data_IF_414116038266
#
_entry.id   IF_414116038266
#
_cell.length_a   1.000
_cell.length_b   1.000
_cell.length_c   1.000
_cell.angle_alpha   90.00
_cell.angle_beta   90.00
_cell.angle_gamma   90.00
#
_symmetry.space_group_name_H-M   'P 1'
#
loop_
_entity.id
_entity.type
_entity.pdbx_description
1 polymer ?
#
# COMPACT_ATOMS: atom_id res chain seq x y z
N UNK A 1 2.25 -11.36 18.19
CA UNK A 1 1.70 -10.94 16.69
C UNK A 1 0.83 -9.50 17.64
N UNK A 2 1.72 -8.49 16.44
CA UNK A 2 1.55 -6.65 16.67
C UNK A 2 2.06 -6.02 15.80
N UNK A 3 2.68 -6.25 14.77
CA UNK A 3 3.86 -5.57 14.16
C UNK A 3 3.05 -5.16 12.98
N UNK A 4 1.79 -5.70 12.38
CA UNK A 4 0.92 -5.48 10.94
C UNK A 4 0.31 -4.28 11.84
N UNK A 5 -0.36 -3.90 12.75
CA UNK A 5 -1.01 -2.38 12.87
C UNK A 5 -0.02 -1.11 12.87
N UNK A 6 1.44 -1.11 12.86
CA UNK A 6 2.23 -0.07 12.91
C UNK A 6 2.25 0.02 11.31
N UNK A 7 2.24 -0.42 10.19
CA UNK A 7 2.31 -0.06 8.83
C UNK A 7 0.87 0.58 8.21
N UNK A 8 -0.31 -0.24 8.94
CA UNK A 8 -1.56 0.40 7.65
C UNK A 8 -1.52 1.75 8.57
N UNK A 9 -1.43 1.70 10.58
CA UNK A 9 -2.03 3.09 10.70
C UNK A 9 -0.70 4.13 10.17
N UNK A 10 0.66 4.33 9.38
CA UNK A 10 1.10 4.91 8.28
C UNK A 10 0.45 5.30 7.49
N UNK A 11 0.12 4.36 6.86
CA UNK A 11 -0.35 4.88 5.70
C UNK A 11 -2.33 5.02 5.72
N UNK A 12 -2.96 4.98 6.78
CA UNK A 12 -3.82 5.88 7.47
C UNK A 12 -3.75 7.29 7.47
N UNK A 13 -2.65 7.68 8.85
CA UNK A 13 -2.23 8.60 8.60
C UNK A 13 -2.14 9.63 7.56
N UNK A 14 -1.14 8.94 6.86
CA UNK A 14 -0.46 9.62 5.30
C UNK A 14 -1.60 9.81 4.56
N UNK A 15 -2.42 8.89 4.50
CA UNK A 15 -3.99 9.34 3.44
C UNK A 15 -4.92 10.47 3.49
N UNK A 16 -5.18 10.36 5.28
CA UNK A 16 -5.84 11.43 6.12
C UNK A 16 -4.95 12.56 6.21
N UNK A 17 -3.59 12.71 6.19
CA UNK A 17 -3.42 13.65 6.82
C UNK A 17 -2.74 15.03 5.66
N UNK A 18 -2.83 13.92 4.14
CA UNK A 18 -2.68 14.86 2.68
C UNK A 18 -3.61 15.63 2.13
N UNK A 19 -4.84 15.77 3.24
CA UNK A 19 -5.76 16.22 2.20
C UNK A 19 -5.84 16.14 0.75
N UNK A 20 -5.22 14.90 0.15
CA UNK A 20 -5.21 14.28 -1.33
C UNK A 20 -6.87 14.37 -1.74
N UNK A 21 -8.08 14.53 -1.13
CA UNK A 21 -9.41 14.26 -1.48
C UNK A 21 -10.15 15.76 -1.15
N UNK A 22 -10.17 16.27 -2.56
CA UNK A 22 -11.18 17.46 -2.96
C UNK A 22 -12.52 16.36 -2.58
N UNK A 23 -13.69 16.88 -1.85
CA UNK A 23 -14.82 16.24 -1.90
C UNK A 23 -15.53 16.26 -3.64
N UNK A 24 -14.77 15.65 -4.40
CA UNK A 24 -15.45 15.68 -5.41
C UNK A 24 -16.36 14.14 -5.54
N UNK A 25 -16.90 14.01 -6.58
CA UNK A 25 -17.95 12.85 -6.40
C UNK A 25 -16.90 11.45 -6.93
N UNK A 26 -15.87 11.37 -7.82
CA UNK A 26 -15.10 10.54 -8.30
C UNK A 26 -13.79 10.28 -6.99
N UNK A 27 -13.73 11.34 -6.02
CA UNK A 27 -13.04 10.60 -4.73
C UNK A 27 -13.73 9.97 -4.13
N UNK A 28 -14.76 10.41 -3.58
CA UNK A 28 -15.85 9.72 -2.61
C UNK A 28 -15.78 8.19 -3.06
N UNK A 29 -15.62 7.89 -4.56
CA UNK A 29 -16.06 6.49 -4.97
C UNK A 29 -14.26 5.81 -4.72
N UNK A 30 -13.40 6.30 -5.12
CA UNK A 30 -11.96 5.67 -4.66
C UNK A 30 -11.39 5.67 -3.26
N UNK A 31 -12.40 6.49 -2.48
CA UNK A 31 -11.96 6.51 -0.69
C UNK A 31 -12.59 5.66 -0.25
N UNK A 32 -13.90 5.30 -0.68
CA UNK A 32 -14.62 4.21 -0.40
C UNK A 32 -14.34 2.63 -0.33
N UNK A 33 -14.04 2.30 -1.95
CA UNK A 33 -13.18 1.57 -1.86
C UNK A 33 -11.64 1.03 -1.21
N UNK A 34 -11.59 1.98 -1.05
CA UNK A 34 -9.95 2.15 -0.15
C UNK A 34 -10.49 1.57 1.44
N UNK A 35 -11.24 2.61 1.73
CA UNK A 35 -11.92 1.92 3.19
C UNK A 35 -12.12 0.43 3.33
N UNK A 36 -12.91 -0.11 2.40
CA UNK A 36 -13.49 -1.00 2.30
C UNK A 36 -11.98 -1.97 2.08
N UNK A 37 -11.41 -1.98 1.16
CA UNK A 37 -10.11 -2.95 1.20
C UNK A 37 -9.31 -2.92 2.59
N UNK A 38 -9.10 -1.77 3.14
CA UNK A 38 -8.79 -1.25 4.86
C UNK A 38 -9.46 -2.47 5.97
N UNK A 39 -10.19 -2.63 5.63
CA UNK A 39 -11.26 -2.95 6.50
C UNK A 39 -11.34 -4.30 6.58
N UNK A 40 -11.09 -4.78 4.78
CA UNK A 40 -11.32 -6.44 5.01
C UNK A 40 -9.84 -7.65 5.49
N UNK A 41 -8.72 -6.11 5.00
CA UNK A 41 -7.45 -6.44 5.53
C UNK A 41 -7.20 -6.46 6.96
N UNK A 42 -7.93 -5.38 7.79
CA UNK A 42 -7.94 -5.75 9.00
C UNK A 42 -8.69 -7.04 9.83
N UNK A 43 -9.58 -7.39 9.08
CA UNK A 43 -10.77 -9.04 9.30
C UNK A 43 -9.08 -9.60 8.76
N UNK A 44 -7.97 -9.93 8.07
CA UNK A 44 -7.63 -10.45 7.62
C UNK A 44 -8.19 -11.25 6.20
N UNK A 45 -9.10 -10.87 6.00
CA UNK A 45 -9.48 -11.22 4.51
C UNK A 45 -8.82 -10.40 3.35
N UNK A 46 -7.35 -10.91 3.23
CA UNK A 46 -6.31 -10.48 2.57
C UNK A 46 -6.63 -10.39 1.38
N UNK A 47 -7.06 -11.59 0.67
CA UNK A 47 -7.27 -11.84 -0.65
C UNK A 47 -8.27 -10.95 -1.28
N UNK A 48 -9.71 -10.67 -0.68
CA UNK A 48 -10.58 -9.44 -0.94
C UNK A 48 -9.62 -8.31 -1.18
N UNK A 49 -8.73 -8.20 0.05
CA UNK A 49 -8.15 -6.78 0.11
C UNK A 49 -7.31 -6.49 -1.02
N UNK A 50 -6.68 -7.36 -1.32
CA UNK A 50 -5.95 -7.04 -2.77
C UNK A 50 -6.49 -7.25 -4.01
N UNK A 51 -7.81 -8.10 -4.11
CA UNK A 51 -9.00 -7.50 -5.43
C UNK A 51 -9.11 -6.09 -5.50
N UNK A 52 -9.47 -5.98 -4.20
CA UNK A 52 -10.22 -4.03 -4.72
C UNK A 52 -8.87 -3.49 -4.91
N UNK A 53 -7.49 -3.59 -4.23
CA UNK A 53 -6.61 -2.81 -4.33
C UNK A 53 -5.51 -2.56 -5.85
N UNK A 54 -5.79 -3.76 -6.20
CA UNK A 54 -5.50 -4.32 -7.75
C UNK A 54 -5.93 -3.56 -8.74
N UNK A 55 -7.42 -4.24 -8.78
CA UNK A 55 -8.87 -3.16 -9.59
C UNK A 55 -8.76 -1.38 -9.12
N UNK A 56 -8.41 -0.80 -8.09
CA UNK A 56 -8.42 0.53 -8.08
C UNK A 56 -6.80 1.07 -9.16
N UNK A 57 -5.90 -0.04 -8.47
CA UNK A 57 -4.55 0.43 -9.43
C UNK A 57 -4.56 0.39 -10.97
N UNK A 58 -5.01 -0.39 -11.12
CA UNK A 58 -5.37 -1.15 -12.99
C UNK A 58 -6.56 0.33 -13.77
N UNK A 59 -7.47 0.69 -12.92
CA UNK A 59 -8.89 1.68 -13.56
C UNK A 59 -8.34 2.72 -13.10
N UNK A 60 -7.73 3.37 -12.17
CA UNK A 60 -7.44 4.66 -11.94
C UNK A 60 -6.81 5.61 -12.74
N UNK A 61 -7.08 6.19 -13.12
CA UNK A 61 -5.94 7.44 -14.06
C UNK A 61 -5.38 8.83 -13.35
N UNK A 62 -5.90 8.97 -12.36
CA UNK A 62 -5.03 9.65 -11.53
C UNK A 62 -3.88 9.48 -10.95
N UNK A 63 -2.33 9.19 -11.20
CA UNK A 63 -1.30 8.91 -11.05
C UNK A 63 -1.09 8.91 -9.17
N UNK A 64 -1.65 9.65 -8.87
CA UNK A 64 -1.33 9.96 -6.83
C UNK A 64 -2.36 8.31 -6.48
N UNK A 65 -3.57 8.42 -6.98
CA UNK A 65 -4.47 7.43 -6.26
C UNK A 65 -4.26 5.75 -7.19
N UNK A 66 -3.77 5.72 -8.08
CA UNK A 66 -2.78 4.82 -9.14
C UNK A 66 -1.66 3.87 -8.16
N UNK A 67 -0.58 4.85 -7.16
CA UNK A 67 0.53 4.59 -6.24
C UNK A 67 -0.01 4.57 -5.21
N UNK A 68 -1.22 5.11 -4.63
CA UNK A 68 -1.38 4.36 -3.08
C UNK A 68 -1.75 3.32 -3.20
N UNK A 69 -3.01 2.90 -4.32
CA UNK A 69 -3.63 1.29 -4.30
C UNK A 69 -2.00 0.29 -4.42
N UNK A 70 -1.17 1.01 -5.19
CA UNK A 70 -0.13 -0.21 -5.11
C UNK A 70 0.67 -0.27 -4.08
N UNK A 71 0.97 0.76 -3.06
CA UNK A 71 1.04 0.79 -2.03
C UNK A 71 0.57 0.31 -1.20
N UNK A 72 -0.69 0.31 -0.80
CA UNK A 72 -1.48 -0.43 -0.14
C UNK A 72 -1.38 -2.15 -0.64
N UNK A 73 -1.54 -2.42 -1.83
CA UNK A 73 -0.96 -4.00 -2.56
C UNK A 73 -0.09 -4.10 -1.50
N UNK A 74 1.00 -3.63 -1.94
CA UNK A 74 2.37 -4.22 -1.03
C UNK A 74 2.42 -4.38 0.08
N UNK A 75 1.80 -3.36 0.95
CA UNK A 75 1.69 -3.95 2.44
C UNK A 75 0.78 -5.07 2.39
N UNK A 76 -0.53 -5.28 2.18
CA UNK A 76 -1.07 -6.65 1.91
C UNK A 76 -0.18 -7.94 1.90
N UNK A 77 0.43 -7.89 0.98
CA UNK A 77 1.29 -8.89 0.10
C UNK A 77 2.81 -8.84 1.24
N UNK A 78 3.12 -7.80 1.44
CA UNK A 78 4.33 -8.25 2.89
C UNK A 78 3.49 -8.86 4.51
N UNK A 79 2.27 -8.20 4.80
CA UNK A 79 1.69 -9.21 5.78
C UNK A 79 1.64 -10.88 5.47
N UNK A 80 0.85 -10.83 4.22
CA UNK A 80 0.83 -12.21 3.55
C UNK A 80 2.07 -12.84 3.65
N UNK A 81 3.30 -12.51 4.10
CA UNK A 81 4.63 -12.82 3.33
C UNK A 81 5.30 -13.03 2.27
N UNK A 82 4.48 -12.83 1.30
CA UNK A 82 4.58 -12.43 0.08
C UNK A 82 5.70 -11.34 -0.13
N UNK A 83 7.00 -11.22 0.16
CA UNK A 83 7.93 -10.06 0.49
C UNK A 83 8.66 -9.67 -1.35
N UNK A 84 8.43 -11.02 -1.77
CA UNK A 84 9.55 -11.42 -3.29
C UNK A 84 8.63 -10.06 -4.09
N UNK A 85 7.37 -10.83 -4.43
CA UNK A 85 6.23 -9.98 -4.75
C UNK A 85 5.97 -8.82 -4.92
N UNK A 86 5.55 -8.10 -3.46
CA UNK A 86 5.99 -6.68 -3.19
C UNK A 86 7.16 -6.24 -3.88
N UNK A 87 8.04 -6.69 -3.71
CA UNK A 87 9.78 -5.54 -3.98
C UNK A 87 9.63 -5.81 -5.91
N UNK A 88 9.18 -6.75 -6.20
CA UNK A 88 9.32 -6.86 -7.81
C UNK A 88 7.93 -5.55 -8.33
N UNK A 89 6.85 -5.91 -7.48
CA UNK A 89 5.77 -4.53 -8.10
C UNK A 89 6.40 -3.50 -7.83
N UNK A 90 7.03 -3.10 -6.84
CA UNK A 90 7.63 -1.76 -6.66
C UNK A 90 8.92 -1.20 -8.05
N UNK A 91 9.73 -2.30 -7.86
CA UNK A 91 10.37 -2.38 -8.67
C UNK A 91 10.29 -2.31 -10.33
N UNK A 92 8.96 -2.58 -10.58
CA UNK A 92 8.62 -2.18 -11.86
C UNK A 92 8.08 -1.04 -12.28
N UNK A 93 7.23 -0.29 -10.97
CA UNK A 93 6.40 0.89 -10.94
C UNK A 93 7.95 1.93 -10.77
N UNK A 94 8.50 1.79 -10.64
CA UNK A 94 9.45 2.83 -9.92
C UNK A 94 10.61 3.17 -11.20
N UNK A 95 10.33 2.99 -12.20
CA UNK A 95 10.99 4.07 -13.70
C UNK A 95 10.10 5.10 -14.03
N UNK A 96 9.10 5.04 -13.63
CA UNK A 96 8.01 6.38 -13.99
C UNK A 96 7.65 7.05 -12.84
N UNK A 97 8.46 7.12 -11.61
CA UNK A 97 8.27 7.74 -10.37
C UNK A 97 8.85 8.98 -10.01
N UNK A 98 8.00 10.06 -10.73
CA UNK A 98 8.77 11.38 -10.59
C UNK A 98 8.88 12.40 -8.65
N UNK A 99 9.88 11.85 -8.06
CA UNK A 99 10.44 12.40 -7.04
C UNK A 99 10.09 13.85 -6.28
N UNK A 100 10.46 14.93 -7.76
CA UNK A 100 10.15 16.03 -7.53
C UNK A 100 8.89 16.46 -7.18
N UNK A 101 7.55 15.72 -8.20
CA UNK A 101 5.94 16.12 -8.13
C UNK A 101 4.94 15.17 -7.28
N UNK A 102 6.06 13.82 -6.48
CA UNK A 102 5.32 13.17 -5.76
C UNK A 102 6.14 12.94 -4.24
N UNK A 103 6.74 14.06 -3.50
CA UNK A 103 7.36 13.80 -2.52
C UNK A 103 7.21 12.97 -1.50
N UNK A 104 5.67 13.29 -0.49
CA UNK A 104 5.28 12.60 0.03
C UNK A 104 5.06 10.56 -0.48
N UNK A 105 4.59 10.73 -1.38
CA UNK A 105 4.78 9.31 -2.20
C UNK A 105 5.91 8.29 -2.17
N UNK A 106 7.28 9.65 -2.29
CA UNK A 106 8.24 8.45 -2.32
C UNK A 106 8.70 8.42 -1.16
N UNK A 107 8.36 8.93 0.12
CA UNK A 107 8.87 8.78 1.48
C UNK A 107 7.55 7.61 2.30
N UNK A 108 6.10 7.18 1.39
CA UNK A 108 5.61 6.12 1.71
C UNK A 108 6.78 4.77 1.36
N UNK A 109 6.69 4.58 -0.35
CA UNK A 109 7.66 4.21 -0.59
C UNK A 109 8.67 3.37 0.09
N UNK A 110 9.17 4.69 0.06
CA UNK A 110 10.82 3.72 1.20
C UNK A 110 10.01 2.97 2.35
N UNK A 111 9.76 3.58 2.97
CA UNK A 111 8.93 2.69 4.68
C UNK A 111 8.38 1.83 3.89
N UNK A 112 7.65 1.43 2.84
CA UNK A 112 7.38 -0.02 2.60
C UNK A 112 8.21 -0.96 2.20
N UNK A 113 9.03 -0.17 1.61
CA UNK A 113 10.66 -1.24 0.95
C UNK A 113 11.08 -1.51 2.39
N UNK A 114 11.48 -0.38 3.13
CA UNK A 114 11.80 -0.52 4.43
C UNK A 114 11.39 -1.66 5.10
N UNK A 115 10.13 -1.92 5.52
CA UNK A 115 9.54 -2.94 6.15
C UNK A 115 9.52 -4.11 5.33
N UNK A 116 9.25 -4.12 4.11
CA UNK A 116 9.30 -5.57 3.22
C UNK A 116 10.95 -5.94 3.47
N UNK A 117 11.99 -5.14 3.62
CA UNK A 117 12.92 -6.14 4.20
C UNK A 117 13.30 -6.72 5.65
N UNK A 118 12.97 -5.96 6.11
CA UNK A 118 12.92 -6.38 7.86
C UNK A 118 12.31 -7.39 7.98
N UNK A 119 11.04 -7.64 7.28
CA UNK A 119 10.13 -8.83 7.73
C UNK A 119 10.55 -9.87 6.61
N UNK A 120 11.24 -9.97 5.90
CA UNK A 120 12.15 -11.08 4.50
C UNK A 120 13.11 -11.29 5.99
N UNK A 121 13.83 -10.61 6.23
CA UNK A 121 15.17 -10.66 6.73
C UNK A 121 14.86 -11.45 8.48
N UNK A 122 13.79 -11.29 9.11
CA UNK A 122 13.48 -12.25 9.85
C UNK A 122 13.31 -13.80 10.23
N UNK A 123 12.24 -13.40 8.21
CA UNK A 123 12.02 -14.80 7.76
C UNK A 123 13.42 -15.99 7.98
N UNK A 124 14.30 -15.50 7.97
CA UNK A 124 15.67 -16.05 7.87
C UNK A 124 16.32 -16.86 9.07
N UNK A 125 15.71 -15.76 10.04
CA UNK A 125 16.61 -16.15 10.94
C UNK A 125 15.43 -16.86 12.48
N UNK A 126 14.55 -17.48 11.89
CA UNK A 126 13.50 -18.41 12.56
C UNK A 126 13.59 -20.06 11.63
N UNK A 127 14.42 -20.24 12.11
CA UNK A 127 14.50 -22.10 12.19
C UNK A 127 14.07 -22.07 13.55
N UNK A 128 12.94 -23.82 13.80
CA UNK A 128 12.80 -24.22 15.06
C UNK A 128 13.87 -24.76 15.72
#
# INVERSE_FOLDING_TARGET
>A
MKKSFRVFAILLFFVISNNVFSLDRDNLSFTKKINLGINLADNEEYQEALDIFYSLYYSEKNKDKKYISLYLTCAILNEMGQYNLAEKLIANNETNFDKSKYPSLYNLKNQIQYAIRNSSSTSLTGLP
#
